data_IF_823575208124
#
_entry.id   IF_823575208124
#
_cell.length_a   1.000
_cell.length_b   1.000
_cell.length_c   1.000
_cell.angle_alpha   90.00
_cell.angle_beta   90.00
_cell.angle_gamma   90.00
#
_symmetry.space_group_name_H-M   'P 1'
#
loop_
_entity.id
_entity.type
_entity.pdbx_description
1 polymer ?
#
# COMPACT_ATOMS: atom_id res chain seq x y z
N UNK A 1 -7.89 -16.80 -9.33
CA UNK A 1 -8.29 -16.15 -7.71
C UNK A 1 -8.79 -15.44 -6.78
N UNK A 2 -9.37 -15.88 -5.53
CA UNK A 2 -9.90 -14.73 -4.29
C UNK A 2 -8.88 -14.21 -3.68
N UNK A 3 -8.52 -13.36 -3.66
CA UNK A 3 -8.12 -12.89 -2.49
C UNK A 3 -8.18 -13.51 -1.21
N UNK A 4 -7.37 -13.51 -0.15
CA UNK A 4 -8.31 -13.95 0.84
C UNK A 4 -7.88 -12.59 2.08
N UNK A 5 -9.05 -12.19 1.82
CA UNK A 5 -9.32 -10.81 3.16
C UNK A 5 -8.96 -11.07 4.34
N UNK A 6 -8.33 -12.37 5.32
CA UNK A 6 -7.79 -12.43 6.41
C UNK A 6 -5.97 -12.56 6.15
N UNK A 7 -5.84 -12.92 5.29
CA UNK A 7 -4.24 -12.96 4.96
C UNK A 7 -3.72 -12.04 4.75
N UNK A 8 -2.41 -12.07 5.48
CA UNK A 8 -1.48 -10.72 5.41
C UNK A 8 -0.36 -11.34 4.36
N UNK A 9 -0.05 -10.75 3.72
CA UNK A 9 0.71 -11.18 2.62
C UNK A 9 2.37 -10.31 2.60
N UNK A 10 2.97 -11.07 2.05
CA UNK A 10 4.65 -10.66 2.14
C UNK A 10 5.39 -10.35 0.93
N UNK A 11 4.33 -10.68 -0.41
CA UNK A 11 5.30 -10.69 -1.58
C UNK A 11 4.49 -9.93 -2.14
N UNK A 12 5.29 -8.53 -2.89
CA UNK A 12 4.64 -8.02 -3.36
C UNK A 12 4.04 -8.19 -4.64
N UNK A 13 4.55 -8.97 -5.67
CA UNK A 13 4.18 -9.20 -6.65
C UNK A 13 2.90 -10.30 -6.40
N UNK A 14 2.68 -10.34 -5.47
CA UNK A 14 1.22 -11.18 -5.42
C UNK A 14 -0.04 -10.19 -5.66
N UNK A 15 0.60 -8.64 -4.93
CA UNK A 15 -0.74 -7.56 -5.03
C UNK A 15 -0.66 -7.29 -6.70
N UNK A 16 0.21 -7.62 -7.62
CA UNK A 16 -0.05 -7.35 -9.24
C UNK A 16 -0.87 -8.28 -9.88
N UNK A 17 -0.65 -9.84 -9.33
CA UNK A 17 -0.95 -11.01 -10.01
C UNK A 17 -2.70 -11.03 -9.85
N UNK A 18 -3.00 -10.83 -8.51
CA UNK A 18 -4.20 -10.91 -7.91
C UNK A 18 -5.16 -10.05 -7.85
N UNK A 19 -4.12 -8.53 -8.52
CA UNK A 19 -5.52 -7.48 -8.00
C UNK A 19 -5.70 -7.10 -7.25
N UNK A 20 -4.77 -6.81 -6.13
CA UNK A 20 -4.37 -6.25 -4.74
C UNK A 20 -5.14 -5.43 -4.38
N UNK A 21 -5.07 -4.11 -5.34
CA UNK A 21 -5.18 -2.74 -5.69
C UNK A 21 -6.86 -2.62 -4.12
N UNK A 22 -6.84 -1.62 -3.50
CA UNK A 22 -7.67 -1.46 -2.28
C UNK A 22 -8.18 -2.52 -1.47
N UNK A 23 -7.79 -3.98 -1.43
CA UNK A 23 -8.24 -5.18 -0.77
C UNK A 23 -7.75 -6.11 -0.06
N UNK A 24 -5.83 -6.13 -0.45
CA UNK A 24 -5.21 -6.97 -0.07
C UNK A 24 -4.68 -6.02 1.17
N UNK A 25 -4.11 -7.11 1.79
CA UNK A 25 -3.36 -6.75 3.56
C UNK A 25 -2.10 -7.10 3.27
N UNK A 26 -1.14 -6.01 3.60
CA UNK A 26 0.35 -6.28 3.14
C UNK A 26 1.26 -5.67 4.42
N UNK A 27 2.33 -6.87 4.59
CA UNK A 27 3.27 -6.14 5.39
C UNK A 27 4.04 -5.08 5.30
N UNK A 28 4.55 -4.31 6.22
CA UNK A 28 5.53 -3.12 6.07
C UNK A 28 6.20 -3.29 4.81
N UNK A 29 7.02 -4.20 4.66
CA UNK A 29 8.03 -4.55 3.56
C UNK A 29 7.82 -4.71 2.55
N UNK A 30 6.25 -5.88 2.12
CA UNK A 30 5.36 -6.09 1.04
C UNK A 30 5.04 -4.81 0.38
N UNK A 31 4.23 -3.60 1.51
CA UNK A 31 3.78 -2.80 0.89
C UNK A 31 4.84 -1.58 0.25
N UNK A 32 5.87 -1.28 0.74
CA UNK A 32 7.07 -0.82 0.19
C UNK A 32 7.53 -1.33 -1.00
N UNK A 33 7.91 -3.16 -1.35
CA UNK A 33 8.12 -3.60 -2.55
C UNK A 33 6.69 -3.53 -3.77
N UNK A 34 5.98 -2.82 -3.18
CA UNK A 34 4.42 -2.50 -4.21
C UNK A 34 5.07 -1.01 -4.32
N UNK A 35 4.95 -0.08 -3.91
CA UNK A 35 5.27 0.88 -3.73
C UNK A 35 6.46 1.01 -5.09
N UNK A 36 7.75 0.35 -4.88
CA UNK A 36 8.96 0.08 -5.96
C UNK A 36 8.22 -0.22 -7.08
N UNK A 37 7.48 -1.15 -6.80
CA UNK A 37 7.52 -1.96 -8.26
C UNK A 37 6.14 -1.31 -9.33
N UNK A 38 5.40 -0.50 -8.36
CA UNK A 38 4.24 0.32 -8.97
C UNK A 38 5.29 1.74 -9.49
N UNK A 39 6.14 2.44 -8.74
CA UNK A 39 7.27 3.42 -9.49
C UNK A 39 8.06 2.40 -11.13
N UNK A 40 8.44 1.27 -10.60
CA UNK A 40 9.20 1.15 -12.16
C UNK A 40 7.86 0.53 -13.44
N UNK A 41 6.72 0.59 -12.91
CA UNK A 41 5.35 0.38 -13.92
C UNK A 41 4.79 1.86 -13.97
N UNK A 42 5.26 2.69 -13.91
CA UNK A 42 4.34 4.31 -13.66
C UNK A 42 3.46 4.42 -13.39
N UNK A 43 3.16 3.99 -12.32
CA UNK A 43 1.57 3.55 -11.48
C UNK A 43 1.43 4.14 -10.14
N UNK A 44 0.85 4.93 -9.86
CA UNK A 44 0.64 6.50 -8.58
C UNK A 44 0.05 5.55 -7.52
N UNK A 45 0.77 5.53 -6.32
CA UNK A 45 -0.28 4.98 -5.52
C UNK A 45 -0.83 6.63 -4.35
N UNK A 46 -2.32 6.08 -5.16
CA UNK A 46 -3.15 7.32 -4.23
C UNK A 46 -3.60 7.00 -3.47
N UNK A 47 -3.40 6.19 -2.49
CA UNK A 47 -3.57 6.13 -0.74
C UNK A 47 -2.80 4.97 -0.46
N UNK A 48 -2.86 5.22 0.72
CA UNK A 48 -2.04 4.06 1.55
C UNK A 48 -3.17 4.28 2.97
N UNK A 49 -3.75 2.77 3.85
CA UNK A 49 -4.27 2.56 4.87
C UNK A 49 -3.55 1.64 5.52
N UNK A 50 -3.08 2.29 7.06
CA UNK A 50 -2.63 1.23 8.39
C UNK A 50 -3.36 0.70 8.75
N UNK A 51 -3.19 -0.37 9.41
CA UNK A 51 -3.82 -0.92 10.50
C UNK A 51 -2.81 -1.74 11.43
N UNK A 52 -3.41 -1.48 12.63
CA UNK A 52 -2.80 -2.65 14.13
C UNK A 52 -3.21 -3.67 13.36
N UNK A 53 -2.61 -5.46 13.54
CA UNK A 53 -2.77 -6.58 13.39
C UNK A 53 -2.95 -7.09 14.99
N UNK A 54 -3.88 -7.59 15.35
CA UNK A 54 -4.15 -8.28 16.70
C UNK A 54 -3.68 -9.46 16.62
N UNK A 55 -2.80 -9.71 16.25
CA UNK A 55 -2.43 -11.63 15.91
C UNK A 55 -2.86 -12.63 16.92
N UNK A 56 -3.28 -11.91 18.15
CA UNK A 56 -3.67 -13.19 19.45
C UNK A 56 -5.30 -12.96 19.06
N UNK A 57 -6.13 -12.32 18.42
CA UNK A 57 -7.32 -12.39 17.90
C UNK A 57 -7.60 -12.29 16.30
N UNK A 58 -6.79 -11.99 15.44
CA UNK A 58 -6.52 -12.18 14.30
C UNK A 58 -7.66 -11.07 13.76
N UNK A 59 -7.61 -9.58 14.69
CA UNK A 59 -8.89 -8.22 14.24
C UNK A 59 -7.81 -7.29 13.57
N UNK A 60 -7.97 -6.69 12.25
CA UNK A 60 -7.55 -5.76 12.05
C UNK A 60 -8.01 -4.27 12.71
N UNK A 61 -7.56 -3.59 13.08
CA UNK A 61 -7.64 -2.26 13.37
C UNK A 61 -7.64 -1.20 12.82
N UNK A 62 -8.63 -0.78 11.95
CA UNK A 62 -8.10 0.36 11.25
C UNK A 62 -7.81 1.90 11.93
N UNK A 63 -6.94 2.15 11.24
CA UNK A 63 -6.44 3.52 11.61
C UNK A 63 -6.19 4.47 11.07
N UNK A 64 -7.01 5.84 11.77
CA UNK A 64 -7.21 7.09 10.48
C UNK A 64 -6.24 7.71 11.06
N UNK A 65 -5.51 7.78 11.98
CA UNK A 65 -3.79 8.46 11.80
C UNK A 65 -3.33 7.92 10.98
N UNK A 66 -3.17 6.60 10.60
CA UNK A 66 -2.35 6.20 9.22
C UNK A 66 -2.50 6.01 8.03
N UNK A 67 -3.75 7.06 7.63
CA UNK A 67 -4.57 7.34 6.06
C UNK A 67 -3.24 8.40 5.60
N UNK A 68 -2.64 7.99 4.13
CA UNK A 68 -1.67 8.91 3.51
C UNK A 68 -2.93 9.01 2.11
N UNK A 69 -3.14 10.25 1.75
CA UNK A 69 -3.23 10.65 0.22
C UNK A 69 -2.51 10.74 -0.24
N UNK A 70 -2.34 10.34 -1.75
CA UNK A 70 -1.01 10.85 -2.71
C UNK A 70 -2.14 11.59 -3.95
N UNK A 71 -1.47 11.48 -4.83
CA UNK A 71 -1.89 11.87 -6.30
C UNK A 71 -2.53 10.95 -7.01
N UNK A 72 -4.27 11.41 -7.47
CA UNK A 72 -5.02 10.79 -7.73
C UNK A 72 -5.23 10.35 -9.21
N UNK A 73 -4.11 10.85 -9.87
CA UNK A 73 -3.97 10.86 -11.91
C UNK A 73 -2.35 10.62 -11.52
N UNK A 74 -2.43 9.29 -12.41
CA UNK A 74 -0.83 9.49 -12.85
C UNK A 74 -0.18 10.25 -13.87
N UNK A 75 -1.13 10.87 -14.11
CA UNK A 75 -0.47 11.98 -15.67
C UNK A 75 0.26 11.38 -16.37
N UNK A 76 1.66 12.02 -17.39
CA UNK A 76 2.41 11.62 -17.95
C UNK A 76 4.08 12.30 -17.44
N UNK A 77 3.86 12.51 -16.20
CA UNK A 77 5.31 13.10 -15.43
C UNK A 77 5.48 12.26 -14.40
N UNK A 78 6.67 11.40 -14.82
CA UNK A 78 7.45 10.65 -14.40
C UNK A 78 7.79 10.80 -12.87
N UNK A 79 8.45 12.50 -12.86
CA UNK A 79 8.96 12.74 -11.85
C UNK A 79 8.15 12.78 -10.56
N UNK A 80 7.08 13.65 -10.81
CA UNK A 80 6.10 13.85 -10.16
C UNK A 80 5.00 11.73 -9.92
N UNK A 81 5.61 11.21 -10.37
CA UNK A 81 5.23 9.39 -10.18
C UNK A 81 6.09 8.98 -8.65
N UNK A 82 7.39 9.47 -9.19
CA UNK A 82 8.44 8.90 -8.38
C UNK A 82 8.34 9.82 -7.15
N UNK A 83 8.25 10.93 -7.33
CA UNK A 83 8.12 11.58 -5.88
C UNK A 83 7.08 11.14 -5.10
N UNK A 84 5.68 11.01 -5.69
CA UNK A 84 4.27 10.29 -4.63
C UNK A 84 4.98 9.12 -3.97
N UNK A 85 5.36 8.15 -5.09
CA UNK A 85 5.79 6.98 -4.42
C UNK A 85 6.54 7.20 -3.70
N UNK A 86 8.03 8.20 -3.62
CA UNK A 86 8.99 7.91 -2.47
C UNK A 86 8.20 8.55 -1.30
N UNK A 87 7.47 9.32 -1.45
CA UNK A 87 6.17 10.17 -0.46
C UNK A 87 5.81 9.09 0.71
N UNK A 88 4.86 8.11 -0.30
CA UNK A 88 4.16 6.92 0.08
C UNK A 88 4.99 5.91 1.20
N UNK A 89 6.43 5.62 0.60
CA UNK A 89 7.52 4.44 1.24
C UNK A 89 7.58 5.12 2.45
N UNK A 90 8.11 6.41 2.44
CA UNK A 90 8.67 6.97 3.69
C UNK A 90 7.01 6.71 4.91
N UNK A 91 6.03 7.47 4.22
CA UNK A 91 4.95 7.39 4.79
C UNK A 91 4.77 5.91 5.87
N UNK A 92 4.83 5.23 4.78
CA UNK A 92 4.72 3.39 5.35
C UNK A 92 5.90 3.03 6.19
N UNK A 93 7.19 3.74 6.21
CA UNK A 93 7.91 3.62 7.56
C UNK A 93 7.54 4.57 8.94
N UNK A 94 7.27 5.29 8.49
CA UNK A 94 6.92 6.74 9.67
C UNK A 94 5.48 5.29 10.80
N UNK A 95 4.92 5.32 9.78
CA UNK A 95 3.55 3.99 10.43
C UNK A 95 4.31 2.87 10.93
N UNK A 96 4.91 2.56 10.32
CA UNK A 96 5.41 1.00 10.81
C UNK A 96 6.20 1.49 12.62
N UNK A 97 6.71 2.71 12.64
CA UNK A 97 7.77 3.07 13.57
C UNK A 97 6.43 3.40 14.78
N UNK A 98 5.60 3.92 14.01
CA UNK A 98 4.23 3.93 15.32
C UNK A 98 3.51 2.99 15.53
N UNK A 99 3.74 1.99 15.34
CA UNK A 99 3.37 0.30 15.26
C UNK A 99 1.74 -0.28 14.35
N UNK A 100 1.89 0.56 13.67
CA UNK A 100 0.82 0.01 12.18
C UNK A 100 1.53 -0.80 11.63
N UNK A 101 1.14 -2.27 11.36
CA UNK A 101 1.98 -3.73 10.87
C UNK A 101 1.57 -4.03 9.87
N UNK A 102 0.21 -3.73 8.92
CA UNK A 102 -0.57 -3.93 8.36
C UNK A 102 -0.60 -3.11 7.12
N UNK A 103 -0.99 -2.73 6.06
CA UNK A 103 -0.98 -1.96 4.79
C UNK A 103 -2.10 -2.36 3.87
N UNK A 104 -2.83 -1.64 3.04
CA UNK A 104 -3.88 -1.86 1.96
C UNK A 104 -2.93 -0.59 1.49
N UNK A 105 -3.05 -0.66 -0.10
CA UNK A 105 -2.65 -0.05 -1.01
C UNK A 105 -3.53 0.02 -1.79
N UNK A 106 -3.89 1.53 -2.43
CA UNK A 106 -4.70 1.80 -3.79
C UNK A 106 -3.79 2.54 -4.57
N UNK A 107 -3.41 1.67 -5.95
CA UNK A 107 -2.61 2.47 -7.35
C UNK A 107 -4.30 3.05 -8.17
N UNK A 108 -3.87 4.40 -8.60
CA UNK A 108 -4.79 5.59 -9.30
C UNK A 108 -4.92 4.83 -10.71
N UNK A 109 -6.20 4.45 -10.95
CA UNK A 109 -6.47 4.42 -12.34
C UNK A 109 -6.64 5.45 -13.35
N UNK A 110 -6.09 5.30 -13.95
CA UNK A 110 -6.35 6.16 -15.26
C UNK A 110 -7.67 6.18 -15.76
N UNK A 111 -8.15 7.25 -15.73
CA UNK A 111 -9.43 7.77 -16.42
C UNK A 111 -9.62 8.18 -17.28
#
# INVERSE_FOLDING_TARGET
MSIDKLRVYTNPNEFFTLGGSVIMKLTPQAAIGVCEIATNKNLVISRIEGFIWHCNTGKFEARLDAIWDGLVNPGNDLEKVEKNNKEAIENIKEDEKNGHNVFIITIAKKR
#
